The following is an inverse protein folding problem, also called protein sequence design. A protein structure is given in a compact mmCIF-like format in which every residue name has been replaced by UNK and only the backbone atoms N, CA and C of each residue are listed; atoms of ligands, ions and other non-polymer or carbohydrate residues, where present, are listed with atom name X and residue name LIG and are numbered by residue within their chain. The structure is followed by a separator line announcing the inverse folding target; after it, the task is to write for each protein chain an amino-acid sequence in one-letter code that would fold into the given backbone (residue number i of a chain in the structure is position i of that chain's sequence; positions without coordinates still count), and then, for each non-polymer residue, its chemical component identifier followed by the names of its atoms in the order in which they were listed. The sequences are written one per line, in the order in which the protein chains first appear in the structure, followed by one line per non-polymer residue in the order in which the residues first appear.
data_IF_171690891590
#
_entry.id   IF_171690891590
#
_cell.length_a   1.000
_cell.length_b   1.000
_cell.length_c   1.000
_cell.angle_alpha   90.00
_cell.angle_beta   90.00
_cell.angle_gamma   90.00
#
_symmetry.space_group_name_H-M   'P 1'
#
loop_
_entity.id
_entity.type
_entity.pdbx_description
1 polymer ?
#
# COMPACT_ATOMS: atom_id res chain seq x y z
N UNK A 1 -5.93 3.60 18.22
CA UNK A 1 -5.50 4.77 17.90
C UNK A 1 -5.09 4.79 16.19
N UNK A 2 -6.01 5.78 16.08
CA UNK A 2 -5.68 5.64 14.07
C UNK A 2 -4.35 6.24 14.02
N UNK A 3 -3.56 5.88 12.95
CA UNK A 3 -2.19 6.59 12.71
C UNK A 3 -2.42 6.66 11.13
N UNK A 4 -1.91 7.78 10.65
CA UNK A 4 -1.52 7.89 9.02
C UNK A 4 -0.13 8.21 8.72
N UNK A 5 0.63 7.29 7.75
CA UNK A 5 1.89 7.37 7.63
C UNK A 5 1.82 7.40 6.06
N UNK A 6 2.64 8.04 5.33
CA UNK A 6 2.94 8.54 3.78
C UNK A 6 4.19 7.93 3.44
N UNK A 7 3.77 7.86 2.26
CA UNK A 7 5.35 7.80 1.48
C UNK A 7 5.38 8.07 -0.22
N UNK A 8 6.47 8.95 -0.47
CA UNK A 8 6.28 9.33 -1.99
C UNK A 8 7.61 7.84 -2.55
N UNK A 9 6.82 7.98 -3.64
CA UNK A 9 6.88 6.66 -4.81
C UNK A 9 7.05 6.85 -5.76
N UNK A 10 7.77 6.88 -6.55
CA UNK A 10 8.23 6.42 -8.18
C UNK A 10 8.92 8.01 -8.87
N UNK A 11 8.65 8.29 -9.96
CA UNK A 11 9.61 9.33 -10.70
C UNK A 11 8.38 10.78 -10.75
N UNK A 12 7.46 10.36 -10.38
CA UNK A 12 6.20 11.30 -10.80
C UNK A 12 5.66 11.99 -9.06
N UNK A 13 6.50 11.05 -8.07
CA UNK A 13 6.25 11.24 -7.01
C UNK A 13 4.52 11.03 -6.67
N UNK A 14 4.36 10.20 -6.72
CA UNK A 14 3.44 9.97 -6.37
C UNK A 14 3.17 9.67 -4.72
N UNK A 15 1.73 10.02 -3.84
CA UNK A 15 1.79 10.04 -2.51
C UNK A 15 0.90 8.47 -1.89
N UNK A 16 1.38 7.73 -1.90
CA UNK A 16 1.14 6.61 -1.00
C UNK A 16 0.90 6.81 0.19
N UNK A 17 -0.61 6.25 0.88
CA UNK A 17 -0.49 6.52 2.50
C UNK A 17 -1.37 5.02 3.00
N UNK A 18 -0.59 4.92 4.04
CA UNK A 18 -0.79 3.64 4.84
C UNK A 18 -1.33 4.52 6.48
N UNK A 19 -2.75 3.93 6.23
CA UNK A 19 -3.64 3.96 7.57
C UNK A 19 -3.87 2.66 8.16
N UNK A 20 -3.64 2.65 9.80
CA UNK A 20 -3.80 2.13 10.48
C UNK A 20 -4.16 2.06 11.96
N UNK A 21 -4.87 0.61 12.48
CA UNK A 21 -5.20 0.94 13.82
C UNK A 21 -4.66 0.13 15.01
N UNK A 22 -3.49 -0.36 14.47
CA UNK A 22 -2.53 -1.42 15.07
C UNK A 22 -3.05 -2.85 14.99
N UNK A 23 -4.05 -2.93 13.96
CA UNK A 23 -4.63 -4.38 14.33
C UNK A 23 -4.64 -4.79 12.30
N UNK A 24 -5.51 -3.40 12.19
CA UNK A 24 -5.78 -3.30 10.63
C UNK A 24 -5.19 -2.06 9.74
N UNK A 25 -5.15 -2.51 8.70
CA UNK A 25 -4.05 -1.41 7.63
C UNK A 25 -5.29 -1.35 6.09
N UNK A 26 -4.95 -0.37 5.69
CA UNK A 26 -5.59 0.55 4.58
C UNK A 26 -4.27 1.31 4.07
N UNK A 27 -4.02 0.60 2.90
CA UNK A 27 -3.25 1.50 1.93
C UNK A 27 -4.07 2.36 0.85
N UNK A 28 -3.63 3.41 0.71
CA UNK A 28 -4.24 4.27 -0.09
C UNK A 28 -3.24 4.55 -1.09
N UNK A 29 -3.75 4.43 -2.33
CA UNK A 29 -3.08 5.56 -3.76
C UNK A 29 -1.26 4.56 -4.16
N UNK A 30 -1.67 3.05 -4.08
CA UNK A 30 -0.20 2.39 -4.20
C UNK A 30 0.31 2.80 -5.60
N UNK A 31 0.80 3.48 -5.97
CA UNK A 31 1.75 3.67 -7.17
C UNK A 31 2.80 3.18 -7.72
N UNK A 32 4.08 2.95 -6.78
CA UNK A 32 5.01 2.76 -7.59
C UNK A 32 5.97 2.02 -6.54
N UNK A 33 7.19 1.27 -6.65
CA UNK A 33 8.18 0.65 -5.70
C UNK A 33 7.31 -0.24 -4.33
N UNK A 34 6.18 -1.48 -5.18
CA UNK A 34 6.06 -2.64 -4.08
C UNK A 34 6.70 -2.75 -3.19
N UNK A 35 7.70 -2.60 -3.23
CA UNK A 35 8.74 -3.20 -2.23
C UNK A 35 8.70 -2.74 -1.05
N UNK A 36 8.89 -1.28 -1.13
CA UNK A 36 8.86 -0.18 0.08
C UNK A 36 7.54 0.05 0.76
N UNK A 37 6.69 0.09 -0.15
CA UNK A 37 4.98 -0.15 0.37
C UNK A 37 5.03 -1.58 1.36
N UNK A 38 5.25 -2.76 1.06
CA UNK A 38 5.22 -3.77 1.59
C UNK A 38 6.32 -3.94 2.82
N UNK A 39 7.68 -3.06 2.84
CA UNK A 39 8.06 -3.14 4.08
C UNK A 39 7.53 -2.17 5.06
N UNK A 40 6.95 -1.15 4.96
CA UNK A 40 6.32 -0.37 5.76
C UNK A 40 5.09 -0.36 5.90
N UNK A 41 4.30 -1.27 5.58
CA UNK A 41 3.21 -2.32 5.96
C UNK A 41 3.51 -3.52 7.26
N UNK A 42 4.62 -4.37 6.71
CA UNK A 42 5.50 -5.30 7.72
C UNK A 42 5.89 -4.05 8.70
N UNK A 43 6.54 -3.50 9.04
CA UNK A 43 7.19 -2.61 9.80
C UNK A 43 5.82 -2.38 11.20
N UNK A 44 4.39 -1.64 10.45
CA UNK A 44 3.21 -1.85 10.90
C UNK A 44 3.34 -2.63 12.04
N UNK A 45 3.10 -3.94 11.37
CA UNK A 45 2.45 -4.90 12.00
C UNK A 45 1.00 -5.54 12.19
N UNK A 46 0.38 -4.59 11.43
CA UNK A 46 -1.24 -4.32 11.11
C UNK A 46 -1.27 -5.51 9.83
N UNK A 47 -2.90 -5.96 9.95
CA UNK A 47 -3.03 -7.11 9.06
C UNK A 47 -3.16 -5.85 7.40
N UNK A 48 -2.90 -5.72 6.15
CA UNK A 48 -3.72 -5.29 5.45
C UNK A 48 -4.96 -5.76 4.88
N UNK A 49 -5.69 -4.87 4.75
CA UNK A 49 -7.37 -5.68 4.64
C UNK A 49 -7.96 -5.09 3.55
N UNK A 50 -7.40 -3.47 3.17
CA UNK A 50 -7.91 -3.21 1.12
C UNK A 50 -7.00 -2.49 1.30
N UNK A 51 -7.16 -2.17 -0.22
CA UNK A 51 -6.45 -0.81 -1.06
C UNK A 51 -7.68 -0.13 -1.66
N UNK A 52 -7.41 1.24 -1.29
CA UNK A 52 -8.31 2.50 -1.36
C UNK A 52 -7.83 3.23 -2.87
N UNK A 53 -8.46 3.32 -4.30
CA UNK A 53 -7.68 4.07 -5.35
C UNK A 53 -8.46 5.37 -5.31
N UNK A 54 -8.33 6.57 -4.89
CA UNK A 54 -9.17 7.91 -4.65
C UNK A 54 -9.10 8.12 -6.24
N UNK A 55 -8.52 7.92 -7.54
CA UNK A 55 -9.00 7.89 -8.84
C UNK A 55 -8.35 6.81 -9.71
N UNK A 56 -8.64 6.23 -10.56
CA UNK A 56 -7.95 4.80 -11.41
C UNK A 56 -6.91 5.73 -12.68
N UNK A 57 -6.14 6.46 -12.36
CA UNK A 57 -4.83 6.81 -13.25
C UNK A 57 -3.79 6.38 -12.79
N UNK A 58 -3.34 5.58 -14.17
CA UNK A 58 -2.64 4.53 -14.44
C UNK A 58 -0.85 4.32 -13.14
N UNK A 59 -0.42 5.83 -12.96
CA UNK A 59 0.08 6.00 -12.17
C UNK A 59 0.06 5.82 -10.47
N UNK A 60 -1.59 5.23 -9.96
CA UNK A 60 -1.84 4.91 -8.90
C UNK A 60 -2.28 3.45 -8.70
N UNK A 61 -2.13 2.67 -9.72
CA UNK A 61 -2.34 1.40 -10.30
C UNK A 61 -1.29 0.28 -9.80
N UNK A 62 0.23 0.92 -10.10
CA UNK A 62 1.20 0.40 -10.76
C UNK A 62 1.10 -0.77 -9.27
N UNK A 63 1.15 -0.43 -8.47
CA UNK A 63 2.01 -1.16 -7.09
C UNK A 63 0.35 -1.93 -6.05
N UNK A 64 -0.76 -1.80 -6.71
CA UNK A 64 -2.09 -2.13 -6.45
C UNK A 64 -2.47 -3.94 -7.02
N UNK A 65 -1.45 -4.06 -7.67
CA UNK A 65 -1.68 -5.37 -8.49
C UNK A 65 -0.58 -5.97 -7.53
N UNK A 66 0.44 -5.59 -7.11
CA UNK A 66 1.28 -6.50 -6.29
C UNK A 66 0.87 -6.36 -5.01
N UNK A 67 0.43 -5.28 -4.12
CA UNK A 67 -0.06 -5.10 -2.67
C UNK A 67 -1.62 -5.76 -2.53
N UNK A 68 -2.35 -6.19 -3.40
CA UNK A 68 -3.26 -7.29 -3.88
C UNK A 68 -3.23 -8.70 -3.65
N UNK A 69 -1.66 -9.40 -3.59
CA UNK A 69 -0.75 -10.50 -3.41
C UNK A 69 -0.45 -10.59 -2.26
N UNK A 70 0.14 -9.51 -1.62
CA UNK A 70 0.52 -9.29 0.27
C UNK A 70 -0.74 -9.72 0.67
N UNK A 71 -1.96 -9.06 0.72
CA UNK A 71 -3.41 -9.16 1.58
C UNK A 71 -3.78 -10.93 0.92
N UNK A 72 -3.48 -11.48 -0.27
CA UNK A 72 -4.19 -12.66 -0.41
C UNK A 72 -2.59 -14.11 -0.32
N UNK A 73 -2.36 -14.43 0.76
CA UNK A 73 -1.46 -15.49 0.78
C UNK A 73 -1.71 -16.34 -0.31
N UNK A 74 -0.68 -16.16 -0.93
CA UNK A 74 -0.30 -17.31 -1.94
C UNK A 74 0.47 -16.44 -3.21
N UNK A 75 1.46 -17.44 -3.44
CA UNK A 75 1.49 -17.22 -4.80
C UNK A 75 2.72 -16.64 -5.93
N UNK A 76 4.24 -17.07 -6.01
CA UNK A 76 4.62 -16.83 -6.90
C UNK A 76 4.58 -15.85 -8.55
N UNK A 77 5.12 -14.84 -8.21
CA UNK A 77 6.08 -14.78 -9.37
C UNK A 77 7.31 -14.28 -9.50
#
# INVERSE_FOLDING_TARGET
MLKVEHIVTGPVEENTYVVHDGKTLLVVDPGSEPERIEKMIEETGAKPVAILLTHTHYDHIGAARCDSRSLSDSCLC
#
